data_IF_255641742619
#
_entry.id   IF_255641742619
#
_cell.length_a   1.000
_cell.length_b   1.000
_cell.length_c   1.000
_cell.angle_alpha   90.00
_cell.angle_beta   90.00
_cell.angle_gamma   90.00
#
_symmetry.space_group_name_H-M   'P 1'
#
loop_
_entity.id
_entity.type
_entity.pdbx_description
1 polymer ?
#
# COMPACT_ATOMS: atom_id res chain seq x y z
N UNK A 1 -1.92 5.47 12.91
CA UNK A 1 -1.98 4.75 11.73
C UNK A 1 -2.95 4.59 11.38
N UNK A 2 -3.62 3.94 12.58
CA UNK A 2 -5.43 3.58 12.31
C UNK A 2 -6.51 4.05 11.72
N UNK A 3 -6.41 5.72 12.37
CA UNK A 3 -6.97 6.37 11.37
C UNK A 3 -7.27 6.88 10.28
N UNK A 4 -6.16 7.14 9.48
CA UNK A 4 -6.00 7.30 8.05
C UNK A 4 -6.49 6.20 6.94
N UNK A 5 -6.12 4.76 7.56
CA UNK A 5 -6.89 3.82 7.25
C UNK A 5 -8.29 3.72 7.28
N UNK A 6 -8.58 3.96 8.18
CA UNK A 6 -10.49 3.70 8.36
C UNK A 6 -10.80 4.93 7.54
N UNK A 7 -10.05 6.19 7.59
CA UNK A 7 -10.97 7.02 6.16
C UNK A 7 -10.63 7.18 4.89
N UNK A 8 -9.55 5.81 4.47
CA UNK A 8 -9.29 5.21 3.33
C UNK A 8 -10.37 4.55 2.82
N UNK A 9 -10.95 3.67 3.90
CA UNK A 9 -11.70 2.89 3.74
C UNK A 9 -13.21 3.52 3.52
N UNK A 10 -13.00 3.80 4.56
CA UNK A 10 -14.67 4.94 3.98
C UNK A 10 -14.71 5.73 2.77
N UNK A 11 -14.06 6.34 2.23
CA UNK A 11 -13.29 6.91 1.12
C UNK A 11 -13.89 5.97 -0.29
N UNK A 12 -13.05 4.95 0.22
CA UNK A 12 -13.37 3.17 -1.02
C UNK A 12 -14.37 3.31 -1.07
N UNK A 13 -15.27 3.02 0.17
CA UNK A 13 -16.56 2.90 0.27
C UNK A 13 -17.70 4.04 -0.79
N UNK A 14 -17.60 5.03 -0.66
CA UNK A 14 -18.36 5.88 -1.71
C UNK A 14 -17.73 6.24 -3.34
N UNK A 15 -16.94 5.96 -3.76
CA UNK A 15 -16.24 5.72 -4.99
C UNK A 15 -15.98 4.43 -5.58
N UNK A 16 -16.85 3.42 -4.74
CA UNK A 16 -17.02 1.88 -5.29
C UNK A 16 -15.72 1.17 -5.68
N UNK A 17 -14.98 1.31 -4.89
CA UNK A 17 -13.77 0.75 -4.49
C UNK A 17 -12.88 1.34 -5.35
N UNK A 18 -12.85 2.27 -6.56
CA UNK A 18 -12.20 3.35 -6.95
C UNK A 18 -11.37 4.18 -6.13
N UNK A 19 -9.51 4.03 -6.61
CA UNK A 19 -8.67 4.61 -5.67
C UNK A 19 -8.66 6.58 -6.17
N UNK A 20 -9.50 6.68 -6.85
CA UNK A 20 -9.78 8.20 -7.16
C UNK A 20 -11.15 8.40 -7.24
N UNK A 21 -11.39 10.28 -6.56
CA UNK A 21 -12.91 10.21 -6.35
C UNK A 21 -12.65 11.89 -7.68
N UNK A 22 -14.03 12.03 -7.91
CA UNK A 22 -14.77 12.88 -8.38
C UNK A 22 -14.77 14.56 -7.84
N UNK A 23 -14.66 15.80 -8.87
CA UNK A 23 -15.38 16.86 -7.91
C UNK A 23 -16.53 16.88 -7.51
N UNK A 24 -17.13 16.27 -7.97
CA UNK A 24 -19.09 16.23 -6.95
C UNK A 24 -18.98 15.33 -5.91
N UNK A 25 -18.18 14.20 -5.97
CA UNK A 25 -17.67 13.22 -4.93
C UNK A 25 -16.99 13.76 -3.78
N UNK A 26 -15.87 14.59 -4.00
CA UNK A 26 -15.18 15.28 -3.12
C UNK A 26 -16.26 16.42 -2.38
N UNK A 27 -17.24 17.18 -3.12
CA UNK A 27 -18.00 17.96 -2.35
C UNK A 27 -18.51 17.66 -1.27
N UNK A 28 -19.50 16.48 -0.96
CA UNK A 28 -19.71 16.04 -0.50
C UNK A 28 -18.49 15.57 1.11
N UNK A 29 -17.67 15.51 0.59
CA UNK A 29 -16.82 15.62 2.28
C UNK A 29 -16.15 16.34 2.29
N UNK A 30 -16.53 17.82 1.67
CA UNK A 30 -15.54 19.20 2.18
C UNK A 30 -16.21 19.90 1.55
N UNK A 31 -16.70 21.21 2.48
CA UNK A 31 -17.66 22.10 2.33
C UNK A 31 -17.35 23.33 0.92
N UNK A 32 -16.88 22.49 0.04
CA UNK A 32 -16.39 23.27 -1.20
C UNK A 32 -17.41 23.04 -2.46
N UNK A 33 -18.19 23.69 -3.29
CA UNK A 33 -18.81 23.63 -4.10
C UNK A 33 -17.89 23.40 -5.29
N UNK A 34 -18.19 22.04 -6.00
CA UNK A 34 -17.51 21.59 -7.37
C UNK A 34 -17.13 23.08 -8.02
N UNK A 35 -18.10 23.95 -8.24
CA UNK A 35 -17.69 25.25 -8.89
C UNK A 35 -16.94 26.10 -8.28
N UNK A 36 -16.45 26.38 -7.18
CA UNK A 36 -15.13 26.52 -6.13
C UNK A 36 -14.21 25.96 -6.50
N UNK A 37 -14.29 24.87 -6.19
CA UNK A 37 -13.37 23.76 -6.64
C UNK A 37 -12.74 24.23 -8.10
N UNK A 38 -13.44 24.28 -8.97
CA UNK A 38 -12.85 24.39 -10.42
C UNK A 38 -12.25 25.74 -10.63
N UNK A 39 -12.72 26.81 -10.06
CA UNK A 39 -11.76 28.13 -9.81
C UNK A 39 -11.09 28.13 -8.75
N UNK A 40 -10.59 27.52 -7.87
CA UNK A 40 -9.61 27.36 -7.42
C UNK A 40 -8.29 26.81 -8.02
N UNK A 41 -8.35 25.75 -8.83
CA UNK A 41 -7.72 24.68 -9.56
C UNK A 41 -7.57 25.69 -10.75
N UNK A 42 -8.15 26.80 -11.37
CA UNK A 42 -7.96 27.09 -12.01
C UNK A 42 -7.06 28.51 -11.42
N UNK A 43 -7.29 29.16 -10.23
CA UNK A 43 -6.19 29.83 -10.09
C UNK A 43 -4.95 29.39 -9.00
N UNK A 44 -4.78 28.19 -9.36
CA UNK A 44 -3.73 27.08 -8.59
C UNK A 44 -3.63 27.33 -6.92
N UNK A 45 -4.82 27.40 -6.04
CA UNK A 45 -5.13 27.60 -5.20
C UNK A 45 -5.76 26.38 -4.00
N UNK A 46 -5.92 25.49 -5.19
CA UNK A 46 -7.14 24.26 -4.65
C UNK A 46 -5.61 23.88 -3.74
N UNK A 47 -5.85 23.15 -2.52
CA UNK A 47 -5.00 22.34 -1.78
C UNK A 47 -4.63 21.23 -2.06
N UNK A 48 -5.41 20.15 -2.90
CA UNK A 48 -5.45 18.73 -3.14
C UNK A 48 -5.29 18.87 -4.49
N UNK A 49 -3.70 18.09 -5.07
CA UNK A 49 -3.37 17.84 -6.21
C UNK A 49 -4.32 16.98 -7.04
N UNK A 50 -4.79 17.22 -8.39
CA UNK A 50 -5.56 16.69 -9.04
C UNK A 50 -4.74 16.07 -10.70
N UNK A 51 -5.18 15.14 -11.05
CA UNK A 51 -5.18 15.10 -12.04
C UNK A 51 -6.06 15.27 -13.40
N UNK A 52 -6.05 15.44 -14.41
CA UNK A 52 -6.69 15.66 -15.77
C UNK A 52 -6.49 14.58 -16.64
N UNK A 53 -7.53 13.92 -16.85
CA UNK A 53 -8.02 12.55 -17.85
C UNK A 53 -8.60 13.45 -18.38
N UNK A 54 -8.40 13.26 -19.86
CA UNK A 54 -9.16 13.61 -20.87
C UNK A 54 -10.18 15.63 -20.29
N UNK A 55 -11.22 15.20 -20.54
CA UNK A 55 -12.32 16.40 -19.91
C UNK A 55 -12.56 16.94 -18.34
N UNK A 56 -11.99 15.53 -17.86
CA UNK A 56 -12.48 14.86 -16.75
C UNK A 56 -11.26 15.00 -15.40
N UNK A 57 -11.48 15.76 -14.50
CA UNK A 57 -10.64 15.72 -13.46
C UNK A 57 -10.56 14.82 -12.34
N UNK A 58 -9.90 14.33 -11.29
CA UNK A 58 -10.18 13.23 -10.43
C UNK A 58 -9.09 13.72 -9.31
N UNK A 59 -8.93 13.09 -8.14
CA UNK A 59 -8.33 13.60 -7.29
C UNK A 59 -8.04 11.81 -6.44
N UNK A 60 -6.56 12.17 -6.15
CA UNK A 60 -6.30 10.64 -5.19
C UNK A 60 -6.94 10.95 -3.87
N UNK A 61 -7.66 9.71 -3.13
CA UNK A 61 -8.13 9.23 -2.18
C UNK A 61 -6.92 9.35 -1.11
N UNK A 62 -5.55 9.36 -1.56
CA UNK A 62 -4.88 9.25 -0.09
C UNK A 62 -4.58 10.99 -0.22
N UNK A 63 -4.23 11.70 -1.10
CA UNK A 63 -4.29 13.67 -0.85
C UNK A 63 -4.91 13.85 -0.49
N UNK A 64 -6.74 13.39 -0.22
CA UNK A 64 -7.68 13.84 -0.01
C UNK A 64 -8.07 13.22 1.94
N UNK A 65 -7.35 12.29 1.99
CA UNK A 65 -7.46 11.93 3.39
C UNK A 65 -6.51 12.26 4.27
N UNK A 66 -5.10 12.79 3.61
CA UNK A 66 -4.15 13.49 4.28
C UNK A 66 -4.92 14.79 4.36
N UNK A 67 -5.65 15.65 3.68
CA UNK A 67 -6.08 17.23 3.61
C UNK A 67 -7.06 17.33 4.71
N UNK A 68 -7.87 15.84 5.24
CA UNK A 68 -8.85 15.64 6.04
C UNK A 68 -8.24 15.77 7.19
N UNK A 69 -7.00 14.88 7.32
CA UNK A 69 -6.43 14.80 8.44
C UNK A 69 -5.20 15.93 9.13
N UNK A 70 -4.98 16.86 8.11
CA UNK A 70 -4.13 17.55 8.25
C UNK A 70 -4.58 19.26 8.36
N UNK A 71 -5.84 19.26 7.51
CA UNK A 71 -6.13 20.55 7.18
C UNK A 71 -5.76 21.26 6.50
N UNK A 72 -4.51 20.82 5.64
CA UNK A 72 -3.80 21.74 4.90
C UNK A 72 -3.09 20.40 3.92
N UNK A 73 -3.20 20.98 2.65
CA UNK A 73 -1.91 19.76 2.12
C UNK A 73 -1.31 20.67 1.18
N UNK A 74 -0.15 21.22 2.11
CA UNK A 74 0.64 22.37 1.94
C UNK A 74 1.39 22.02 0.47
N UNK A 75 1.42 22.77 -0.91
CA UNK A 75 2.25 22.77 -1.33
C UNK A 75 2.80 24.50 -1.04
N UNK A 76 3.95 24.40 -0.57
CA UNK A 76 4.63 25.35 -0.29
C UNK A 76 5.03 26.12 -1.58
N UNK A 77 4.28 26.72 -2.47
CA UNK A 77 4.53 27.57 -3.68
C UNK A 77 4.22 28.45 -3.36
N UNK A 78 5.31 29.61 -3.01
CA UNK A 78 5.47 31.10 -2.61
C UNK A 78 4.25 32.08 -3.97
N UNK A 79 3.42 32.72 -3.32
CA UNK A 79 2.64 33.58 -4.35
C UNK A 79 3.55 34.35 -5.30
N UNK A 80 3.99 34.50 -6.06
CA UNK A 80 4.65 35.41 -6.94
C UNK A 80 3.02 35.98 -7.74
N UNK A 81 2.98 37.45 -7.62
CA UNK A 81 2.21 38.58 -8.15
C UNK A 81 1.37 38.62 -9.57
N UNK A 82 0.53 38.30 -9.78
CA UNK A 82 -0.65 38.51 -11.05
C UNK A 82 0.47 39.82 -11.74
N UNK A 83 0.55 39.84 -13.01
CA UNK A 83 0.16 40.86 -13.02
C UNK A 83 -1.06 40.00 -14.72
N UNK A 84 -1.88 41.10 -15.54
CA UNK A 84 -3.01 40.72 -16.66
C UNK A 84 -2.10 40.80 -17.47
N UNK A 85 -3.02 39.65 -18.34
CA UNK A 85 -3.41 39.50 -20.05
C UNK A 85 -1.98 40.39 -20.96
N UNK A 86 -0.82 40.42 -21.78
CA UNK A 86 -1.50 40.76 -22.67
C UNK A 86 -0.39 39.94 -23.95
N UNK A 87 -0.67 39.07 -24.99
CA UNK A 87 -0.07 38.68 -26.21
C UNK A 87 1.43 38.40 -26.11
N UNK A 88 1.69 37.36 -27.59
CA UNK A 88 2.93 37.08 -28.30
C UNK A 88 3.81 36.58 -27.71
N UNK A 89 4.08 35.18 -28.05
CA UNK A 89 5.26 34.02 -28.35
C UNK A 89 6.73 35.03 -28.23
N UNK A 90 7.49 34.41 -27.67
CA UNK A 90 8.63 33.29 -28.17
C UNK A 90 8.94 31.99 -28.06
N UNK A 91 9.47 31.02 -27.91
CA UNK A 91 9.44 29.67 -27.80
C UNK A 91 10.64 29.93 -27.63
N UNK A 92 10.58 29.46 -26.38
CA UNK A 92 11.58 29.09 -24.93
C UNK A 92 11.69 27.59 -25.66
N UNK A 93 12.98 27.02 -26.60
CA UNK A 93 13.80 25.77 -25.84
C UNK A 93 13.86 25.74 -24.63
N UNK A 94 13.09 24.56 -23.98
CA UNK A 94 13.91 24.03 -22.66
C UNK A 94 14.63 23.37 -22.56
N UNK A 95 15.98 23.52 -22.10
CA UNK A 95 16.89 22.66 -21.94
C UNK A 95 16.33 21.77 -21.06
N UNK A 96 16.22 20.05 -20.94
CA UNK A 96 16.08 19.16 -20.04
C UNK A 96 16.78 19.72 -18.85
N UNK A 97 16.53 20.54 -17.92
CA UNK A 97 17.71 20.31 -16.44
C UNK A 97 17.54 18.88 -16.13
N UNK A 98 18.36 18.05 -16.65
CA UNK A 98 18.78 16.32 -16.11
C UNK A 98 19.34 16.43 -14.64
N UNK A 99 18.57 16.96 -13.66
CA UNK A 99 18.87 16.87 -12.54
C UNK A 99 17.59 15.62 -12.18
N UNK A 100 18.26 14.43 -12.43
CA UNK A 100 18.39 13.14 -12.01
C UNK A 100 17.83 13.07 -10.42
N UNK A 101 16.75 12.99 -10.34
CA UNK A 101 15.95 12.72 -8.65
C UNK A 101 16.48 12.10 -8.18
N UNK A 102 17.91 12.25 -7.31
CA UNK A 102 18.03 12.02 -6.23
C UNK A 102 17.50 11.31 -5.31
N UNK A 103 16.40 11.58 -4.98
CA UNK A 103 15.72 11.31 -3.93
C UNK A 103 14.69 10.18 -4.32
N UNK A 104 14.34 10.22 -5.68
CA UNK A 104 13.49 8.70 -6.67
C UNK A 104 14.71 7.59 -6.92
N UNK A 105 15.72 8.20 -6.83
CA UNK A 105 16.63 6.94 -6.62
C UNK A 105 17.17 6.03 -5.34
N UNK A 106 17.13 6.93 -4.53
CA UNK A 106 17.03 7.13 -3.40
C UNK A 106 15.91 5.70 -2.60
N UNK A 107 14.79 6.33 -3.19
CA UNK A 107 13.77 5.57 -3.13
C UNK A 107 13.72 4.28 -3.19
N UNK A 108 14.27 4.12 -5.00
CA UNK A 108 14.04 2.88 -5.50
C UNK A 108 14.92 1.82 -4.98
N UNK A 109 16.11 2.52 -4.32
CA UNK A 109 16.98 1.54 -3.61
C UNK A 109 16.24 1.20 -2.38
N UNK A 110 16.13 1.78 -1.54
CA UNK A 110 14.69 1.37 0.02
C UNK A 110 14.06 0.17 -0.43
N UNK A 111 13.44 1.02 -1.29
CA UNK A 111 11.99 0.01 -1.89
C UNK A 111 12.84 -1.51 -2.77
N UNK A 112 13.89 -1.75 -3.07
CA UNK A 112 14.49 -2.57 -3.41
C UNK A 112 15.08 -3.62 -2.63
N UNK A 113 15.83 -2.52 -1.74
CA UNK A 113 15.81 -3.28 -0.26
C UNK A 113 15.19 -3.84 0.50
N UNK A 114 14.01 -3.40 0.79
CA UNK A 114 12.85 -3.95 1.19
C UNK A 114 12.24 -5.13 1.12
N UNK A 115 12.00 -5.07 -1.19
CA UNK A 115 11.66 -6.49 -1.80
C UNK A 115 12.92 -7.62 -1.42
N UNK A 116 14.29 -7.15 -1.16
CA UNK A 116 15.17 -8.25 -1.06
C UNK A 116 14.71 -8.65 0.51
N UNK A 117 14.81 -8.23 1.79
CA UNK A 117 14.38 -8.48 2.77
C UNK A 117 12.94 -9.50 2.78
N UNK A 118 12.21 -9.03 2.43
CA UNK A 118 11.25 -10.06 2.06
C UNK A 118 11.45 -11.20 1.57
N UNK A 119 11.86 -11.20 0.01
CA UNK A 119 13.05 -12.19 -0.59
C UNK A 119 13.12 -13.44 0.77
N UNK A 120 14.32 -12.76 1.14
CA UNK A 120 14.80 -13.35 2.20
C UNK A 120 14.21 -14.15 3.28
N UNK A 121 13.14 -13.25 3.88
CA UNK A 121 12.12 -13.85 4.99
C UNK A 121 11.43 -14.82 3.96
N UNK A 122 10.87 -14.85 3.44
CA UNK A 122 10.38 -16.35 2.42
C UNK A 122 11.26 -17.42 2.25
N UNK A 123 12.16 -17.07 1.96
CA UNK A 123 13.12 -18.33 1.39
C UNK A 123 13.56 -18.81 2.78
N UNK A 124 13.69 -18.14 3.89
CA UNK A 124 13.72 -19.03 5.62
C UNK A 124 12.72 -19.55 5.59
N UNK A 125 11.21 -18.90 5.62
CA UNK A 125 10.22 -19.52 5.77
C UNK A 125 10.35 -21.47 4.66
N UNK A 126 10.44 -20.94 3.92
CA UNK A 126 10.14 -22.34 3.26
C UNK A 126 11.49 -23.43 3.39
N UNK A 127 12.20 -22.73 3.77
CA UNK A 127 13.80 -23.74 4.67
C UNK A 127 13.21 -24.24 5.81
N UNK A 128 12.18 -23.93 6.92
CA UNK A 128 11.90 -24.01 8.06
C UNK A 128 10.56 -24.99 7.62
N UNK A 129 9.85 -24.85 6.98
CA UNK A 129 9.01 -26.17 6.29
C UNK A 129 9.53 -26.95 5.94
N UNK A 130 10.17 -27.29 5.24
CA UNK A 130 11.18 -28.26 5.12
C UNK A 130 12.02 -28.72 5.62
N UNK A 131 12.60 -28.41 6.83
CA UNK A 131 13.05 -28.83 7.91
C UNK A 131 11.95 -29.64 8.92
N UNK A 132 11.12 -29.14 8.90
CA UNK A 132 9.46 -29.43 9.91
C UNK A 132 9.09 -30.95 8.99
N UNK A 133 9.03 -31.14 7.61
CA UNK A 133 8.71 -31.97 6.84
C UNK A 133 9.68 -33.46 6.86
N UNK A 134 11.38 -32.95 6.93
CA UNK A 134 12.23 -33.65 6.97
C UNK A 134 11.51 -34.44 8.52
N UNK A 135 11.83 -33.87 9.48
CA UNK A 135 12.04 -34.02 10.61
C UNK A 135 10.45 -35.19 11.01
N UNK A 136 9.11 -34.87 10.50
CA UNK A 136 8.40 -35.40 10.60
C UNK A 136 8.26 -36.95 9.77
N UNK A 137 8.82 -36.57 8.57
CA UNK A 137 9.62 -37.96 7.67
C UNK A 137 10.63 -38.88 8.70
N UNK A 138 11.16 -38.17 9.39
CA UNK A 138 12.65 -39.18 10.03
C UNK A 138 11.61 -39.62 11.70
N UNK A 139 10.95 -39.42 12.12
CA UNK A 139 9.79 -39.33 13.19
C UNK A 139 9.08 -40.79 12.43
N UNK A 140 8.02 -40.49 11.31
CA UNK A 140 7.59 -42.05 10.93
C UNK A 140 8.59 -43.14 10.53
N UNK A 141 9.48 -42.78 9.92
CA UNK A 141 10.71 -43.76 9.87
C UNK A 141 11.31 -44.45 10.92
N UNK A 142 11.38 -43.87 12.09
CA UNK A 142 11.99 -44.00 13.43
C UNK A 142 10.99 -44.95 13.99
N UNK A 143 9.72 -44.70 14.12
CA UNK A 143 8.66 -45.55 14.06
C UNK A 143 8.23 -46.52 13.52
N UNK A 144 8.42 -46.72 12.29
CA UNK A 144 8.18 -48.16 11.57
C UNK A 144 9.79 -48.84 11.90
N UNK A 145 10.76 -48.02 11.83
CA UNK A 145 11.78 -48.97 12.28
C UNK A 145 12.29 -49.62 13.76
N UNK A 146 11.66 -49.17 14.64
CA UNK A 146 11.83 -49.52 16.06
C UNK A 146 10.52 -49.39 16.85
N UNK A 147 9.70 -50.10 15.63
CA UNK A 147 8.39 -50.85 16.37
C UNK A 147 8.77 -51.77 17.05
N UNK A 148 8.54 -51.78 18.51
CA UNK A 148 8.61 -52.81 19.54
C UNK A 148 8.17 -53.75 19.15
N UNK A 149 8.95 -54.80 19.10
CA UNK A 149 8.44 -56.37 19.56
C UNK A 149 8.84 -56.62 20.32
N UNK A 150 7.42 -57.22 21.17
CA UNK A 150 7.51 -58.05 22.00
C UNK A 150 7.09 -56.85 23.23
N UNK A 151 5.48 -58.08 23.84
CA UNK A 151 5.58 -58.89 24.53
C UNK A 151 3.79 -59.06 24.91
N UNK A 152 3.68 -59.98 23.74
CA UNK A 152 2.41 -60.85 24.27
C UNK A 152 2.60 -62.28 24.40
N UNK A 153 3.39 -62.10 25.89
CA UNK A 153 3.60 -63.64 26.61
C UNK A 153 2.82 -62.79 27.67
N UNK A 154 1.74 -64.48 27.98
CA UNK A 154 1.81 -65.01 29.31
C UNK A 154 1.01 -64.08 30.29
N UNK A 155 -0.31 -64.03 30.00
CA UNK A 155 -1.19 -64.29 31.20
C UNK A 155 -2.18 -64.86 30.42
N UNK A 156 -1.82 -66.17 30.36
CA UNK A 156 -2.52 -67.53 30.93
C UNK A 156 -2.51 -67.91 32.55
N UNK A 157 -2.75 -67.35 33.19
CA UNK A 157 -2.69 -68.04 34.62
C UNK A 157 -4.58 -68.33 35.55
N UNK A 158 -4.81 -69.54 34.96
CA UNK A 158 -5.78 -70.73 36.08
C UNK A 158 -6.54 -69.89 36.78
N UNK A 159 -7.47 -69.30 36.25
CA UNK A 159 -8.56 -69.37 37.56
C UNK A 159 -9.22 -71.20 38.07
N UNK A 160 -8.52 -71.60 38.88
CA UNK A 160 -8.86 -72.64 39.99
C UNK A 160 -9.89 -72.75 40.51
N UNK A 161 -10.86 -73.98 39.46
CA UNK A 161 -11.24 -74.93 40.78
C UNK A 161 -11.26 -75.35 41.86
N UNK A 162 -11.70 -74.93 42.41
CA UNK A 162 -12.29 -75.31 44.28
C UNK A 162 -13.28 -74.73 44.49
#
# INVERSE_FOLDING_TARGET
MEIQNQLIEHLKGKTNGKLVMTPKQLAEEIPISPKQQSKLREENKFPIPHQNIGRSVYYSIFHIADFLLTGSVHQSAEPEDKPKKEKSTPEKISHPSSSVNLSHLFLLRAFAGNLFAQAEEITNLAENILKYQKSAEMVEQFSEKFKPKGDTKSLEENDGKI
#
